data_IF_600528040172
#
_entry.id   IF_600528040172
#
_cell.length_a   1.000
_cell.length_b   1.000
_cell.length_c   1.000
_cell.angle_alpha   90.00
_cell.angle_beta   90.00
_cell.angle_gamma   90.00
#
_symmetry.space_group_name_H-M   'P 1'
#
loop_
_entity.id
_entity.type
_entity.pdbx_description
1 polymer ?
2 non-polymer ?
3 water ?
#
# COMPACT_ATOMS: atom_id res chain seq x y z
N UNK A 2 -7.82 -4.84 -19.83
CA UNK A 2 -6.83 -5.81 -20.35
C UNK A 2 -5.48 -5.20 -20.89
N UNK A 3 -5.07 -3.95 -20.53
CA UNK A 3 -3.79 -3.46 -21.09
C UNK A 3 -2.56 -4.18 -20.53
N UNK A 4 -1.82 -4.84 -21.40
CA UNK A 4 -0.61 -5.63 -21.09
C UNK A 4 0.23 -5.19 -19.89
N UNK A 5 0.41 -3.87 -19.74
CA UNK A 5 1.17 -3.29 -18.60
C UNK A 5 0.67 -1.91 -18.19
N UNK A 6 0.76 -1.60 -16.90
CA UNK A 6 0.38 -0.27 -16.42
C UNK A 6 1.38 0.20 -15.39
N UNK A 7 1.43 1.51 -15.21
CA UNK A 7 2.26 2.14 -14.20
C UNK A 7 1.62 3.45 -13.76
N UNK A 8 1.07 3.48 -12.55
CA UNK A 8 0.34 4.63 -12.06
C UNK A 8 1.22 5.83 -11.76
N UNK A 9 2.53 5.65 -11.76
CA UNK A 9 3.41 6.79 -11.61
C UNK A 9 3.31 7.70 -12.84
N UNK A 10 3.14 7.07 -14.02
CA UNK A 10 3.03 7.80 -15.29
C UNK A 10 1.81 8.72 -15.28
N UNK A 11 0.73 8.32 -14.59
CA UNK A 11 -0.48 9.15 -14.44
C UNK A 11 -0.40 10.19 -13.28
N UNK A 12 0.74 10.29 -12.62
CA UNK A 12 0.93 11.24 -11.53
C UNK A 12 0.13 10.93 -10.26
N UNK A 13 -0.20 9.66 -10.04
CA UNK A 13 -0.99 9.26 -8.90
C UNK A 13 -0.20 8.64 -7.74
N UNK A 14 1.12 8.79 -7.71
CA UNK A 14 1.93 8.12 -6.67
C UNK A 14 2.91 9.11 -6.02
N UNK A 15 2.93 9.13 -4.70
CA UNK A 15 3.78 10.03 -3.95
C UNK A 15 5.20 9.49 -3.77
N UNK A 16 6.05 10.27 -3.09
CA UNK A 16 7.42 9.86 -2.80
C UNK A 16 7.42 8.51 -2.08
N UNK A 17 8.54 7.81 -2.10
CA UNK A 17 8.72 6.60 -1.32
C UNK A 17 9.04 6.98 0.13
N UNK A 18 8.24 6.48 1.08
CA UNK A 18 8.42 6.79 2.49
C UNK A 18 9.32 5.79 3.20
N UNK A 19 9.75 6.15 4.40
CA UNK A 19 10.65 5.32 5.22
C UNK A 19 10.02 5.04 6.61
N UNK A 20 9.55 3.80 6.80
CA UNK A 20 8.89 3.39 8.05
C UNK A 20 9.83 3.22 9.25
N UNK A 21 11.11 2.97 9.01
CA UNK A 21 12.07 2.71 10.08
C UNK A 21 11.78 1.47 10.91
N UNK A 22 12.18 1.52 12.18
CA UNK A 22 11.95 0.44 13.15
C UNK A 22 10.47 0.20 13.46
N UNK A 23 9.65 1.23 13.24
CA UNK A 23 8.21 1.13 13.43
C UNK A 23 7.56 0.32 12.32
N UNK A 24 6.83 -0.73 12.71
CA UNK A 24 6.16 -1.64 11.77
C UNK A 24 4.77 -1.21 11.34
N UNK A 25 4.73 -0.08 10.63
CA UNK A 25 3.50 0.54 10.13
C UNK A 25 3.32 0.37 8.60
N UNK A 26 3.86 -0.72 8.03
CA UNK A 26 3.69 -1.01 6.59
C UNK A 26 2.22 -0.90 6.17
N UNK A 27 1.34 -1.41 7.02
CA UNK A 27 -0.10 -1.36 6.83
C UNK A 27 -0.54 0.05 6.63
N UNK A 28 -0.05 0.98 7.45
CA UNK A 28 -0.48 2.39 7.38
C UNK A 28 -0.04 3.02 6.08
N UNK A 29 1.22 2.81 5.72
CA UNK A 29 1.74 3.33 4.44
C UNK A 29 1.00 2.79 3.20
N UNK A 30 0.71 1.50 3.20
CA UNK A 30 -0.01 0.87 2.07
C UNK A 30 -1.38 1.51 1.91
N UNK A 31 -2.06 1.75 3.02
CA UNK A 31 -3.40 2.33 3.03
C UNK A 31 -3.38 3.76 2.54
N UNK A 32 -2.50 4.61 3.09
CA UNK A 32 -2.41 6.02 2.67
C UNK A 32 -2.00 6.12 1.18
N UNK A 33 -1.10 5.22 0.77
CA UNK A 33 -0.64 5.13 -0.62
C UNK A 33 -1.75 4.88 -1.62
N UNK A 34 -2.59 3.91 -1.32
CA UNK A 34 -3.72 3.61 -2.17
C UNK A 34 -4.67 4.81 -2.32
N UNK A 35 -4.98 5.45 -1.20
CA UNK A 35 -5.93 6.57 -1.15
C UNK A 35 -5.38 7.79 -1.85
N UNK A 36 -4.08 8.03 -1.68
CA UNK A 36 -3.40 9.13 -2.36
C UNK A 36 -3.75 9.20 -3.84
N UNK A 37 -3.77 8.03 -4.48
CA UNK A 37 -4.14 7.91 -5.88
C UNK A 37 -5.62 8.25 -6.10
N UNK A 38 -6.50 7.73 -5.26
CA UNK A 38 -7.93 8.05 -5.41
C UNK A 38 -8.13 9.55 -5.23
N UNK A 39 -7.37 10.15 -4.31
CA UNK A 39 -7.42 11.59 -4.14
C UNK A 39 -6.98 12.30 -5.42
N UNK A 40 -5.94 11.80 -6.07
CA UNK A 40 -5.46 12.39 -7.32
C UNK A 40 -6.46 12.18 -8.46
N UNK A 41 -7.03 10.99 -8.58
CA UNK A 41 -8.02 10.75 -9.64
C UNK A 41 -9.26 11.65 -9.54
N UNK A 42 -9.64 12.03 -8.32
CA UNK A 42 -10.85 12.80 -8.09
C UNK A 42 -10.63 14.31 -8.11
N UNK A 43 -9.55 14.77 -7.47
CA UNK A 43 -9.30 16.20 -7.26
C UNK A 43 -8.06 16.76 -7.99
N UNK A 44 -7.34 15.90 -8.72
CA UNK A 44 -6.14 16.33 -9.44
C UNK A 44 -4.93 16.68 -8.58
N UNK A 45 -5.07 16.58 -7.27
CA UNK A 45 -3.99 16.93 -6.36
C UNK A 45 -3.30 15.67 -5.80
N UNK A 46 -1.97 15.73 -5.75
CA UNK A 46 -1.15 14.67 -5.19
C UNK A 46 -0.56 15.21 -3.89
N UNK A 47 -1.04 14.68 -2.77
CA UNK A 47 -0.53 15.07 -1.47
C UNK A 47 -0.30 13.79 -0.70
N UNK A 48 0.82 13.72 0.04
CA UNK A 48 1.14 12.55 0.87
C UNK A 48 0.27 12.58 2.16
N UNK A 49 -0.57 11.56 2.34
CA UNK A 49 -1.50 11.47 3.46
C UNK A 49 -0.84 10.85 4.69
N UNK A 50 -1.33 11.23 5.88
CA UNK A 50 -0.66 10.92 7.16
C UNK A 50 -0.75 9.45 7.54
N UNK A 51 0.40 8.78 7.45
CA UNK A 51 0.50 7.41 7.93
C UNK A 51 0.43 7.38 9.46
N UNK A 52 0.95 8.42 10.11
CA UNK A 52 0.97 8.51 11.58
C UNK A 52 -0.46 8.60 12.12
N UNK A 53 -1.32 9.29 11.38
CA UNK A 53 -2.71 9.46 11.79
C UNK A 53 -3.34 8.11 12.00
N UNK A 54 -3.01 7.15 11.13
CA UNK A 54 -3.50 5.78 11.28
C UNK A 54 -2.80 5.07 12.45
N UNK A 55 -1.48 5.19 12.55
CA UNK A 55 -0.73 4.53 13.62
C UNK A 55 -1.27 4.88 15.00
N UNK A 56 -1.67 6.14 15.17
CA UNK A 56 -2.10 6.71 16.44
C UNK A 56 -3.58 6.56 16.71
N UNK A 57 -4.42 6.67 15.66
CA UNK A 57 -5.88 6.75 15.77
C UNK A 57 -6.66 5.51 15.33
N UNK A 58 -6.15 4.72 14.37
CA UNK A 58 -6.78 3.44 13.98
C UNK A 58 -6.15 2.31 14.75
N UNK A 59 -6.52 2.16 16.02
CA UNK A 59 -5.88 1.25 16.94
C UNK A 59 -6.81 0.08 17.28
N UNK A 60 -6.92 -0.27 18.58
CA UNK A 60 -7.62 -1.47 19.11
C UNK A 60 -8.94 -1.80 18.40
N UNK A 61 -9.80 -0.78 18.23
CA UNK A 61 -11.14 -0.90 17.60
C UNK A 61 -11.05 -1.52 16.21
N UNK A 62 -9.95 -1.21 15.51
CA UNK A 62 -9.70 -1.64 14.13
C UNK A 62 -8.75 -2.83 14.01
N UNK A 63 -8.52 -3.56 15.10
CA UNK A 63 -7.57 -4.66 15.11
C UNK A 63 -6.15 -4.30 14.71
N UNK A 64 -5.75 -3.05 14.93
CA UNK A 64 -4.41 -2.58 14.60
C UNK A 64 -3.63 -2.26 15.85
N UNK A 65 -2.30 -2.37 15.77
CA UNK A 65 -1.38 -2.15 16.90
C UNK A 65 -0.19 -1.26 16.48
N UNK A 66 -0.49 -0.20 15.75
CA UNK A 66 0.49 0.80 15.36
C UNK A 66 1.76 0.23 14.78
N UNK A 67 2.86 0.42 15.51
CA UNK A 67 4.20 -0.01 15.10
C UNK A 67 4.43 -1.53 15.27
N UNK A 68 3.43 -2.26 15.76
CA UNK A 68 3.50 -3.71 15.82
C UNK A 68 2.49 -4.38 14.86
N UNK A 69 2.21 -3.72 13.73
CA UNK A 69 1.37 -4.29 12.71
C UNK A 69 -0.07 -3.82 12.72
N UNK A 70 -0.77 -4.13 11.62
CA UNK A 70 -2.14 -3.74 11.39
C UNK A 70 -2.66 -4.18 10.03
N UNK A 71 -3.84 -3.66 9.65
CA UNK A 71 -4.53 -4.01 8.40
C UNK A 71 -4.86 -2.75 7.62
N UNK A 72 -4.79 -2.82 6.29
CA UNK A 72 -5.17 -1.70 5.44
C UNK A 72 -6.68 -1.58 5.38
N UNK A 73 -7.38 -2.71 5.45
CA UNK A 73 -8.85 -2.74 5.36
C UNK A 73 -9.49 -1.91 6.46
N UNK A 74 -9.11 -2.18 7.70
CA UNK A 74 -9.66 -1.51 8.88
C UNK A 74 -9.17 -0.07 8.99
N UNK A 75 -8.00 0.21 8.41
CA UNK A 75 -7.54 1.57 8.26
C UNK A 75 -8.53 2.38 7.42
N UNK A 76 -8.98 1.83 6.30
CA UNK A 76 -9.98 2.53 5.47
C UNK A 76 -11.25 2.75 6.29
N UNK A 77 -11.67 1.73 7.02
CA UNK A 77 -12.83 1.84 7.88
C UNK A 77 -12.69 3.02 8.81
N UNK A 78 -11.51 3.18 9.41
CA UNK A 78 -11.26 4.32 10.31
C UNK A 78 -11.48 5.60 9.53
N UNK A 79 -10.88 5.73 8.35
CA UNK A 79 -10.97 6.98 7.62
C UNK A 79 -12.44 7.32 7.31
N UNK A 80 -13.23 6.28 6.98
CA UNK A 80 -14.67 6.41 6.78
C UNK A 80 -15.33 6.83 8.08
N UNK A 81 -15.04 6.12 9.17
CA UNK A 81 -15.65 6.40 10.47
C UNK A 81 -15.29 7.83 10.97
N UNK A 82 -14.02 8.18 10.81
CA UNK A 82 -13.46 9.46 11.24
C UNK A 82 -13.85 10.58 10.30
N UNK A 83 -14.49 10.26 9.16
CA UNK A 83 -14.89 11.22 8.14
C UNK A 83 -13.65 12.05 7.73
N UNK A 84 -12.54 11.35 7.47
CA UNK A 84 -11.31 11.98 6.98
C UNK A 84 -9.97 11.62 7.61
N UNK A 85 -8.90 11.97 6.89
CA UNK A 85 -7.51 11.72 7.27
C UNK A 85 -6.75 13.01 7.09
N UNK A 86 -5.62 13.17 7.79
CA UNK A 86 -4.77 14.36 7.72
C UNK A 86 -3.65 14.23 6.68
N UNK A 87 -3.05 15.37 6.33
CA UNK A 87 -1.90 15.43 5.41
C UNK A 87 -0.66 15.01 6.20
N UNK A 88 0.35 14.46 5.52
CA UNK A 88 1.61 14.14 6.21
C UNK A 88 2.27 15.41 6.77
N UNK A 89 2.11 16.55 6.09
CA UNK A 89 2.69 17.81 6.56
C UNK A 89 2.07 18.30 7.88
N UNK A 90 0.75 18.16 8.03
CA UNK A 90 0.06 18.55 9.29
C UNK A 90 0.22 17.54 10.45
N UNK A 91 0.33 16.26 10.09
CA UNK A 91 0.47 15.17 11.06
C UNK A 91 1.62 14.25 10.59
N UNK A 92 2.88 14.69 10.80
CA UNK A 92 4.01 13.94 10.24
C UNK A 92 4.31 12.61 10.92
N UNK A 93 5.12 11.81 10.23
CA UNK A 93 5.50 10.46 10.66
C UNK A 93 6.75 10.49 11.54
N UNK A 94 6.64 9.92 12.75
CA UNK A 94 7.70 9.91 13.76
C UNK A 94 8.17 8.47 14.16
N UNK A 95 7.69 7.44 13.46
CA UNK A 95 8.13 6.06 13.67
C UNK A 95 8.02 5.59 15.13
N UNK A 96 6.88 5.86 15.75
CA UNK A 96 6.58 5.36 17.09
C UNK A 96 5.11 5.62 17.38
N UNK A 97 4.56 4.83 18.30
CA UNK A 97 3.14 4.94 18.75
C UNK A 97 2.96 6.19 19.60
N UNK A 98 2.02 7.06 19.23
CA UNK A 98 1.70 8.29 19.98
C UNK A 98 0.19 8.37 20.26
N UNK A 99 -0.24 9.41 20.98
CA UNK A 99 -1.67 9.70 21.23
C UNK A 99 -2.34 10.19 19.94
N UNK A 100 -3.65 9.98 19.81
CA UNK A 100 -4.34 10.43 18.60
C UNK A 100 -4.40 11.94 18.59
N UNK A 101 -3.81 12.55 17.56
CA UNK A 101 -3.74 14.00 17.42
C UNK A 101 -4.46 14.47 16.13
N UNK A 102 -5.53 13.77 15.72
CA UNK A 102 -6.23 14.14 14.49
C UNK A 102 -6.92 15.48 14.66
N UNK A 103 -6.72 16.36 13.68
CA UNK A 103 -7.34 17.68 13.65
C UNK A 103 -8.08 17.77 12.31
N UNK A 104 -9.39 17.99 12.35
CA UNK A 104 -10.14 18.07 11.13
C UNK A 104 -9.79 19.31 10.33
N UNK A 105 -9.31 20.34 11.03
CA UNK A 105 -8.84 21.56 10.39
C UNK A 105 -7.88 21.28 9.22
N UNK A 106 -7.02 20.28 9.43
CA UNK A 106 -6.04 19.86 8.44
C UNK A 106 -6.43 18.54 7.72
N UNK A 107 -7.73 18.35 7.45
CA UNK A 107 -8.21 17.15 6.76
C UNK A 107 -7.73 17.22 5.32
N UNK A 108 -6.93 16.25 4.89
CA UNK A 108 -6.40 16.22 3.51
C UNK A 108 -7.31 15.50 2.50
N UNK A 109 -7.94 14.40 2.93
CA UNK A 109 -8.75 13.58 2.04
C UNK A 109 -9.83 12.89 2.82
N UNK A 110 -10.68 12.17 2.09
CA UNK A 110 -11.78 11.41 2.66
C UNK A 110 -11.95 10.08 1.94
N UNK A 111 -12.65 9.16 2.57
CA UNK A 111 -12.89 7.80 2.05
C UNK A 111 -14.36 7.44 2.25
N UNK A 112 -15.00 6.87 1.22
CA UNK A 112 -16.41 6.53 1.26
C UNK A 112 -16.61 5.08 1.52
N UNK A 113 -15.89 4.24 0.78
CA UNK A 113 -15.90 2.79 1.04
C UNK A 113 -14.54 2.18 0.69
N UNK A 114 -14.45 0.86 0.79
CA UNK A 114 -13.29 0.11 0.29
C UNK A 114 -13.81 -1.17 -0.32
N UNK A 115 -12.93 -1.98 -0.88
CA UNK A 115 -13.31 -3.22 -1.54
C UNK A 115 -12.22 -4.28 -1.32
N UNK A 116 -12.59 -5.44 -0.78
CA UNK A 116 -11.65 -6.53 -0.56
C UNK A 116 -11.76 -7.44 -1.75
N UNK A 117 -10.69 -7.53 -2.54
CA UNK A 117 -10.65 -8.40 -3.73
C UNK A 117 -10.49 -9.87 -3.34
N UNK A 118 -11.04 -10.79 -4.16
CA UNK A 118 -11.01 -12.21 -3.78
C UNK A 118 -9.62 -12.81 -3.59
N UNK A 119 -9.54 -13.83 -2.72
CA UNK A 119 -8.28 -14.45 -2.32
C UNK A 119 -7.59 -15.09 -3.50
N UNK A 120 -6.30 -14.82 -3.63
CA UNK A 120 -5.42 -15.45 -4.61
C UNK A 120 -5.71 -15.26 -6.09
N UNK A 121 -6.57 -14.31 -6.46
CA UNK A 121 -6.96 -14.09 -7.87
C UNK A 121 -6.15 -12.97 -8.43
N UNK A 122 -5.03 -13.31 -9.04
CA UNK A 122 -4.15 -12.31 -9.67
C UNK A 122 -4.83 -11.66 -10.90
N UNK A 123 -5.72 -12.39 -11.59
CA UNK A 123 -6.48 -11.86 -12.75
C UNK A 123 -7.42 -10.72 -12.35
N UNK A 124 -8.13 -10.91 -11.22
CA UNK A 124 -9.01 -9.88 -10.66
C UNK A 124 -8.16 -8.70 -10.19
N UNK A 125 -7.04 -8.96 -9.51
CA UNK A 125 -6.09 -7.92 -9.08
C UNK A 125 -5.55 -7.09 -10.29
N UNK A 126 -5.32 -7.73 -11.43
CA UNK A 126 -4.90 -7.05 -12.66
C UNK A 126 -6.01 -6.10 -13.13
N UNK A 127 -7.27 -6.55 -13.01
CA UNK A 127 -8.42 -5.74 -13.40
C UNK A 127 -8.50 -4.48 -12.55
N UNK A 128 -8.49 -4.68 -11.23
CA UNK A 128 -8.58 -3.58 -10.28
C UNK A 128 -7.46 -2.57 -10.51
N UNK A 129 -6.23 -3.06 -10.58
CA UNK A 129 -5.08 -2.20 -10.74
C UNK A 129 -5.27 -1.31 -11.97
N UNK A 130 -5.64 -1.90 -13.11
CA UNK A 130 -5.74 -1.15 -14.35
C UNK A 130 -6.94 -0.22 -14.37
N UNK A 131 -8.10 -0.69 -13.90
CA UNK A 131 -9.34 0.08 -14.03
C UNK A 131 -9.66 1.01 -12.86
N UNK A 132 -9.41 0.52 -11.64
CA UNK A 132 -9.71 1.27 -10.40
C UNK A 132 -8.50 2.07 -9.86
N UNK A 133 -7.29 1.60 -10.10
CA UNK A 133 -6.09 2.28 -9.60
C UNK A 133 -5.21 1.43 -8.66
N UNK A 134 -4.20 2.05 -8.03
CA UNK A 134 -3.32 1.28 -7.15
C UNK A 134 -4.02 0.58 -6.01
N UNK A 135 -3.63 -0.67 -5.75
CA UNK A 135 -4.26 -1.56 -4.77
C UNK A 135 -3.31 -1.95 -3.59
N UNK A 136 -3.77 -1.70 -2.35
CA UNK A 136 -3.04 -2.09 -1.13
C UNK A 136 -3.06 -3.59 -1.04
N UNK A 137 -1.89 -4.23 -0.91
CA UNK A 137 -1.84 -5.67 -0.74
C UNK A 137 -0.89 -6.05 0.38
N UNK A 138 -1.13 -7.21 0.97
CA UNK A 138 -0.21 -7.82 1.90
C UNK A 138 0.70 -8.78 1.15
N UNK A 139 1.95 -8.91 1.60
CA UNK A 139 2.91 -9.89 1.09
C UNK A 139 3.70 -10.53 2.23
N UNK A 140 4.45 -11.61 1.88
CA UNK A 140 5.32 -12.39 2.78
C UNK A 140 6.76 -11.93 2.57
N UNK A 141 7.13 -10.88 3.31
CA UNK A 141 8.47 -10.29 3.26
C UNK A 141 9.42 -10.84 4.32
N UNK A 142 9.15 -12.04 4.84
CA UNK A 142 9.95 -12.60 5.97
C UNK A 142 11.36 -13.08 5.60
N UNK A 143 11.68 -13.16 4.31
CA UNK A 143 12.92 -13.83 3.89
C UNK A 143 14.00 -12.83 3.55
N UNK A 144 15.27 -13.20 3.78
CA UNK A 144 16.37 -12.28 3.50
C UNK A 144 16.37 -11.74 2.09
N UNK A 145 16.18 -12.62 1.10
CA UNK A 145 16.11 -12.24 -0.32
C UNK A 145 15.26 -11.01 -0.57
N UNK A 146 14.12 -10.91 0.12
CA UNK A 146 13.28 -9.74 0.03
C UNK A 146 14.04 -8.47 0.50
N UNK A 147 14.57 -8.49 1.71
CA UNK A 147 15.36 -7.37 2.24
C UNK A 147 16.47 -6.96 1.26
N UNK A 148 17.16 -7.97 0.74
CA UNK A 148 18.34 -7.78 -0.12
C UNK A 148 18.02 -7.32 -1.52
N UNK A 149 16.74 -7.36 -1.90
CA UNK A 149 16.31 -7.06 -3.28
C UNK A 149 16.84 -5.77 -3.88
N UNK A 150 17.49 -5.88 -5.06
CA UNK A 150 18.04 -4.73 -5.80
C UNK A 150 17.33 -4.49 -7.12
N UNK A 151 17.14 -5.53 -7.94
CA UNK A 151 16.54 -5.34 -9.28
C UNK A 151 15.89 -6.59 -9.91
N UNK A 152 15.13 -6.33 -10.98
CA UNK A 152 14.46 -7.37 -11.74
C UNK A 152 13.25 -7.98 -11.07
N UNK A 153 12.76 -9.09 -11.65
CA UNK A 153 11.57 -9.78 -11.12
C UNK A 153 11.95 -10.70 -9.93
N UNK A 154 11.47 -10.33 -8.76
CA UNK A 154 11.75 -11.06 -7.53
C UNK A 154 11.00 -12.39 -7.47
N UNK A 155 11.72 -13.48 -7.26
CA UNK A 155 11.10 -14.81 -7.03
C UNK A 155 11.85 -15.54 -5.94
N UNK A 156 11.16 -15.89 -4.85
CA UNK A 156 11.69 -16.66 -3.72
C UNK A 156 10.98 -18.03 -3.56
N UNK A 157 11.67 -19.15 -3.78
CA UNK A 157 10.94 -20.41 -3.71
C UNK A 157 10.35 -20.78 -2.34
N UNK A 158 10.95 -20.31 -1.23
CA UNK A 158 10.43 -20.62 0.11
C UNK A 158 9.35 -19.63 0.61
N UNK A 159 8.89 -18.75 -0.27
CA UNK A 159 7.87 -17.72 0.04
C UNK A 159 6.49 -18.39 0.14
N UNK A 160 5.79 -18.10 1.23
CA UNK A 160 4.45 -18.65 1.46
C UNK A 160 3.38 -17.62 1.12
N UNK A 161 2.12 -18.08 1.11
CA UNK A 161 0.97 -17.18 0.93
C UNK A 161 0.49 -16.47 2.23
N UNK A 162 1.17 -16.68 3.38
CA UNK A 162 0.83 -16.05 4.68
C UNK A 162 1.50 -14.67 4.77
N UNK A 163 0.72 -13.60 4.73
CA UNK A 163 1.24 -12.22 4.59
C UNK A 163 1.47 -11.49 5.93
N UNK A 164 2.62 -10.83 6.04
CA UNK A 164 2.97 -10.07 7.21
C UNK A 164 3.30 -8.59 6.92
N UNK A 165 3.47 -8.20 5.67
CA UNK A 165 3.98 -6.87 5.36
C UNK A 165 3.15 -6.21 4.27
N UNK A 166 2.71 -4.99 4.54
CA UNK A 166 1.86 -4.20 3.66
C UNK A 166 2.61 -3.42 2.61
N UNK A 167 2.14 -3.51 1.36
CA UNK A 167 2.73 -2.80 0.23
C UNK A 167 1.62 -2.32 -0.71
N UNK A 168 2.00 -1.56 -1.76
CA UNK A 168 1.04 -1.00 -2.73
C UNK A 168 1.33 -1.38 -4.17
N UNK A 169 0.35 -1.97 -4.87
CA UNK A 169 0.54 -2.36 -6.24
C UNK A 169 0.17 -1.16 -7.13
N UNK A 170 1.19 -0.43 -7.61
CA UNK A 170 0.99 0.69 -8.54
C UNK A 170 1.04 0.30 -10.02
N UNK A 171 1.28 -0.97 -10.33
CA UNK A 171 1.28 -1.40 -11.73
C UNK A 171 1.61 -2.87 -11.95
N UNK A 172 1.81 -3.25 -13.22
CA UNK A 172 2.16 -4.62 -13.61
C UNK A 172 2.75 -4.64 -15.01
N UNK A 173 3.27 -5.79 -15.41
CA UNK A 173 3.88 -5.94 -16.72
C UNK A 173 4.81 -7.12 -16.77
N UNK A 174 5.90 -7.03 -17.56
CA UNK A 174 6.85 -8.14 -17.69
C UNK A 174 8.25 -7.74 -18.12
N UNK A 175 9.21 -8.62 -17.85
CA UNK A 175 10.63 -8.46 -18.15
C UNK A 175 11.12 -9.78 -18.68
N UNK A 176 11.52 -9.79 -19.95
CA UNK A 176 12.00 -11.01 -20.62
C UNK A 176 11.06 -12.23 -20.41
N UNK A 177 9.75 -11.98 -20.47
CA UNK A 177 8.75 -13.02 -20.30
C UNK A 177 8.32 -13.18 -18.86
N UNK A 178 9.16 -12.81 -17.89
CA UNK A 178 8.80 -12.93 -16.48
C UNK A 178 7.79 -11.85 -16.11
N UNK A 179 6.53 -12.22 -15.85
CA UNK A 179 5.50 -11.25 -15.46
C UNK A 179 5.75 -10.77 -14.05
N UNK A 180 5.38 -9.52 -13.77
CA UNK A 180 5.62 -8.91 -12.46
C UNK A 180 4.50 -8.01 -12.03
N UNK A 181 4.51 -7.69 -10.74
CA UNK A 181 3.61 -6.73 -10.12
C UNK A 181 4.51 -5.58 -9.70
N UNK A 182 4.16 -4.33 -10.01
CA UNK A 182 5.01 -3.18 -9.67
C UNK A 182 4.54 -2.72 -8.32
N UNK A 183 5.35 -2.97 -7.30
CA UNK A 183 5.01 -2.74 -5.91
C UNK A 183 5.82 -1.60 -5.30
N UNK A 184 5.14 -0.59 -4.78
CA UNK A 184 5.76 0.47 -3.98
C UNK A 184 5.87 0.00 -2.54
N UNK A 185 7.09 0.07 -2.02
CA UNK A 185 7.42 -0.34 -0.64
C UNK A 185 7.81 0.91 0.15
N UNK A 186 7.40 0.93 1.43
CA UNK A 186 7.73 1.96 2.41
C UNK A 186 9.04 1.75 3.20
N UNK A 187 10.12 1.29 2.54
CA UNK A 187 11.43 1.01 3.17
C UNK A 187 12.56 1.94 2.70
N UNK A 188 12.21 3.18 2.35
CA UNK A 188 13.17 4.15 1.86
C UNK A 188 13.49 4.02 0.37
N UNK A 189 14.17 5.04 -0.14
CA UNK A 189 14.57 5.17 -1.56
C UNK A 189 15.68 4.18 -1.88
N UNK A 190 16.52 3.82 -0.91
CA UNK A 190 17.62 2.90 -1.16
C UNK A 190 17.22 1.41 -1.04
N UNK A 191 15.93 1.08 -1.19
CA UNK A 191 15.48 -0.30 -1.25
C UNK A 191 15.08 -0.61 -2.68
N UNK A 192 15.66 -1.64 -3.27
CA UNK A 192 15.30 -2.06 -4.62
C UNK A 192 15.50 -0.99 -5.68
N UNK A 193 14.51 -0.87 -6.57
CA UNK A 193 14.50 0.04 -7.71
C UNK A 193 13.86 1.39 -7.28
N UNK A 194 14.71 2.27 -6.73
CA UNK A 194 14.31 3.57 -6.18
C UNK A 194 13.09 3.45 -5.26
N UNK A 195 13.13 2.45 -4.38
CA UNK A 195 12.08 2.20 -3.39
C UNK A 195 10.98 1.27 -3.81
N UNK A 196 11.05 0.77 -5.04
CA UNK A 196 10.04 -0.15 -5.62
C UNK A 196 10.62 -1.54 -5.80
N UNK A 197 9.71 -2.52 -5.87
CA UNK A 197 10.09 -3.90 -6.12
C UNK A 197 9.14 -4.51 -7.13
N UNK A 198 9.72 -5.14 -8.15
CA UNK A 198 8.98 -5.93 -9.14
C UNK A 198 8.95 -7.39 -8.66
N UNK A 199 7.75 -7.91 -8.39
CA UNK A 199 7.53 -9.26 -7.82
C UNK A 199 6.73 -10.17 -8.78
N UNK A 200 7.16 -11.42 -8.89
CA UNK A 200 6.58 -12.40 -9.80
C UNK A 200 5.08 -12.42 -9.76
N UNK A 201 4.49 -12.35 -10.97
CA UNK A 201 3.05 -12.32 -11.19
C UNK A 201 2.66 -13.59 -11.93
N UNK A 202 1.45 -14.08 -11.66
CA UNK A 202 0.93 -15.35 -12.17
C UNK A 202 1.90 -16.55 -11.93
N UNK A 203 2.48 -16.64 -10.73
CA UNK A 203 3.24 -17.84 -10.29
C UNK A 203 2.61 -18.34 -8.97
N UNK A 204 1.32 -18.64 -9.05
CA UNK A 204 0.58 -19.23 -7.95
C UNK A 204 0.60 -18.35 -6.71
N UNK A 205 0.02 -17.15 -6.83
CA UNK A 205 -0.10 -16.16 -5.74
C UNK A 205 1.23 -16.14 -4.98
N UNK A 206 2.27 -15.71 -5.69
CA UNK A 206 3.61 -15.71 -5.14
C UNK A 206 3.74 -14.71 -3.99
N UNK A 207 4.27 -15.18 -2.85
CA UNK A 207 4.41 -14.39 -1.61
C UNK A 207 3.09 -13.81 -1.05
N UNK A 208 1.95 -14.40 -1.39
CA UNK A 208 0.62 -13.90 -0.96
C UNK A 208 0.15 -12.56 -1.51
N UNK A 209 0.76 -12.10 -2.60
CA UNK A 209 0.48 -10.81 -3.24
C UNK A 209 -1.04 -10.59 -3.44
N UNK A 210 -1.72 -11.60 -3.96
CA UNK A 210 -3.15 -11.50 -4.22
C UNK A 210 -4.00 -12.11 -3.10
N UNK A 211 -3.42 -12.37 -1.93
CA UNK A 211 -4.17 -12.99 -0.84
C UNK A 211 -5.22 -12.02 -0.26
N UNK A 212 -4.77 -10.82 0.12
CA UNK A 212 -5.64 -9.83 0.75
C UNK A 212 -5.52 -8.47 0.13
N UNK A 213 -5.99 -8.33 -1.12
CA UNK A 213 -5.88 -7.05 -1.78
C UNK A 213 -7.11 -6.19 -1.49
N UNK A 214 -6.90 -4.88 -1.39
CA UNK A 214 -8.00 -3.95 -1.11
C UNK A 214 -7.72 -2.55 -1.63
N UNK A 215 -8.76 -1.85 -2.06
CA UNK A 215 -8.61 -0.48 -2.52
C UNK A 215 -9.77 0.42 -2.03
N UNK A 216 -9.47 1.68 -1.66
CA UNK A 216 -10.52 2.60 -1.25
C UNK A 216 -11.15 3.32 -2.44
N UNK A 217 -12.14 4.17 -2.15
CA UNK A 217 -12.85 4.95 -3.15
C UNK A 217 -13.50 6.14 -2.48
N UNK A 218 -13.43 7.30 -3.14
CA UNK A 218 -13.98 8.58 -2.66
C UNK A 218 -15.22 8.96 -3.44
N UNK A 219 -16.32 9.30 -2.75
CA UNK A 219 -17.62 9.61 -3.39
C UNK A 219 -18.43 10.66 -2.62
X LIG B 1 -10.31 -6.52 16.21
X LIG B 1 -10.74 -6.80 14.87
X LIG B 1 -9.94 -7.38 13.91
X LIG B 1 -8.78 -7.74 14.04
X LIG B 1 -10.74 -7.48 12.78
X LIG B 1 -11.99 -6.96 13.04
X LIG B 1 -13.10 -6.86 12.21
X LIG B 1 -14.23 -6.30 12.75
X LIG B 1 -15.63 -6.16 11.71
X LIG B 1 -14.29 -5.85 14.07
X LIG B 1 -13.17 -5.97 14.89
X LIG B 1 -12.01 -6.54 14.35
X LIG B 1 -10.27 -8.04 11.50
X LIG B 1 -9.13 -7.24 10.89
X LIG B 1 -8.76 -7.78 9.51
X LIG B 1 -9.67 -8.88 9.12
X LIG B 1 -9.53 -9.27 7.70
X LIG B 1 -8.77 -10.56 7.42
X LIG B 1 -8.01 -10.56 6.11
X LIG B 1 -6.60 -10.78 6.34
X LIG B 1 -6.29 -12.05 6.70
X LIG B 1 -5.03 -12.28 6.92
X LIG B 1 -3.99 -11.37 6.82
X LIG B 1 -4.30 -10.08 6.45
X LIG B 1 -5.68 -9.72 6.18
X LIG B 1 -6.08 -8.61 5.85
X LIG B 1 -3.23 -9.07 6.32
X LIG B 1 -3.20 -8.17 5.26
X LIG B 1 -2.18 -7.24 5.17
X LIG B 1 -1.19 -7.21 6.14
X LIG B 1 0.05 -6.05 5.96
X LIG B 1 -1.19 -8.09 7.21
X LIG B 1 -2.22 -9.01 7.29
X LIG B 1 -0.12 -8.07 8.28
X LIG B 1 -0.63 -7.65 9.58
X LIG B 1 -0.16 -8.16 10.74
X LIG B 1 0.73 -8.99 10.79
X LIG B 1 -0.78 -7.63 12.00
X LIG B 1 -2.05 -7.08 12.04
X LIG B 1 -2.59 -6.59 13.23
X LIG B 1 -1.81 -6.64 14.34
X LIG B 1 -2.33 -6.15 15.50
X LIG B 1 -0.55 -7.17 14.36
X LIG B 1 -0.03 -7.66 13.17
X LIG B 1 -9.56 -10.00 10.12
X LIG B 1 -9.94 -9.53 11.53
#
# INVERSE_FOLDING_TARGET
ILPDSVDWREKGCVTEVKYQGSCGASWAFSAVGALEAQLKLKTGKLVSLSAQNLVDCSTEKYGNKGCNGGFMTTAFQYIIDNKGIDSDASYPYKAMDQKCQYDSKYRAATCSKYTELPYGREDVLKEAVANKGPVSVGVDARHPSFFLYRSGVYYEPSCTQNVNHGVLVVGYGDLNGKEYWLVKNSWGHNFGEEGYIRMARNKGNHCGIASFPSYPEILQGGG
B8S C94 N13 C14 O90 N15 C3 C2 C1 CL12 C6 C5 C4 C20 C22 C23 N24 C33 C35 C37 N39 N45 C44 C43 C42 C41 O88 C52 C54 C55 C56 CL16 C57 C58 C65 N67 C69 O86 C71 C77 C76 C75 F84 C74 C73 C25 C26
#
